data_IF_356869383781
#
_entry.id   IF_356869383781
#
_cell.length_a   1.000
_cell.length_b   1.000
_cell.length_c   1.000
_cell.angle_alpha   90.00
_cell.angle_beta   90.00
_cell.angle_gamma   90.00
#
_symmetry.space_group_name_H-M   'P 1'
#
loop_
_entity.id
_entity.type
_entity.pdbx_description
1 polymer ?
#
# COMPACT_ATOMS: atom_id res chain seq x y z
N UNK A 1 -21.11 -44.23 -29.68
CA UNK A 1 -21.80 -43.96 -30.77
C UNK A 1 -22.73 -42.72 -30.59
N UNK A 2 -21.90 -41.55 -30.74
CA UNK A 2 -22.97 -40.42 -31.00
C UNK A 2 -24.74 -40.66 -32.18
N UNK A 3 -25.39 -40.41 -31.76
CA UNK A 3 -26.43 -40.32 -32.55
C UNK A 3 -26.58 -39.13 -33.74
N UNK A 4 -26.13 -39.18 -35.01
CA UNK A 4 -26.05 -38.28 -36.00
C UNK A 4 -27.40 -38.05 -36.99
N UNK A 5 -28.37 -37.85 -36.32
CA UNK A 5 -29.79 -37.89 -36.46
C UNK A 5 -29.80 -36.25 -36.55
N UNK A 6 -30.22 -35.99 -38.22
CA UNK A 6 -30.95 -34.54 -38.93
C UNK A 6 -31.57 -33.91 -37.59
N UNK A 7 -32.48 -34.18 -36.91
CA UNK A 7 -32.86 -33.18 -36.15
C UNK A 7 -31.56 -32.45 -35.45
N UNK A 8 -30.64 -33.29 -34.75
CA UNK A 8 -29.06 -33.07 -34.43
C UNK A 8 -28.44 -31.95 -34.78
N UNK A 9 -28.02 -31.75 -36.08
CA UNK A 9 -27.44 -31.24 -37.36
C UNK A 9 -27.94 -30.29 -37.33
N UNK A 10 -29.26 -30.28 -37.89
CA UNK A 10 -30.02 -28.67 -37.43
C UNK A 10 -30.23 -27.92 -36.21
N UNK A 11 -30.33 -28.48 -35.46
CA UNK A 11 -29.73 -28.11 -33.52
C UNK A 11 -28.85 -27.62 -33.61
N UNK A 12 -27.54 -28.17 -33.94
CA UNK A 12 -26.18 -27.28 -34.37
C UNK A 12 -25.98 -26.74 -35.25
N UNK A 13 -26.48 -26.53 -36.27
CA UNK A 13 -26.23 -25.42 -37.28
C UNK A 13 -26.82 -24.27 -36.47
N UNK A 14 -28.15 -24.48 -36.06
CA UNK A 14 -28.89 -23.07 -35.70
C UNK A 14 -28.26 -22.25 -34.39
N UNK A 15 -27.49 -23.11 -33.92
CA UNK A 15 -26.76 -22.82 -32.41
C UNK A 15 -25.39 -22.20 -32.77
N UNK A 16 -24.80 -22.36 -34.10
CA UNK A 16 -23.74 -21.75 -34.17
C UNK A 16 -24.17 -20.67 -35.34
N UNK A 17 -25.84 -20.24 -35.95
CA UNK A 17 -25.88 -19.26 -36.17
C UNK A 17 -25.79 -18.49 -35.27
N UNK A 18 -26.71 -18.77 -34.61
CA UNK A 18 -27.04 -17.88 -32.98
C UNK A 18 -25.77 -17.14 -32.89
N UNK A 19 -24.62 -18.12 -32.35
CA UNK A 19 -23.30 -17.66 -31.94
C UNK A 19 -22.58 -16.41 -32.62
N UNK A 20 -22.69 -17.04 -34.55
CA UNK A 20 -21.97 -15.99 -35.09
C UNK A 20 -22.72 -14.38 -35.03
N UNK A 21 -24.09 -14.59 -34.91
CA UNK A 21 -24.99 -13.51 -35.05
C UNK A 21 -24.70 -12.65 -33.37
N UNK A 22 -24.29 -13.71 -32.37
CA UNK A 22 -24.32 -12.89 -31.00
C UNK A 22 -23.11 -12.46 -31.16
N UNK A 23 -21.94 -12.41 -32.01
CA UNK A 23 -20.38 -12.08 -32.00
C UNK A 23 -19.52 -13.22 -31.50
N UNK A 24 -20.20 -13.94 -31.08
CA UNK A 24 -19.18 -15.21 -30.27
C UNK A 24 -18.14 -15.42 -30.86
N UNK A 25 -17.53 -15.67 -31.94
CA UNK A 25 -16.24 -15.71 -32.57
C UNK A 25 -14.96 -15.14 -31.86
N UNK A 26 -15.83 -13.60 -32.56
CA UNK A 26 -15.31 -12.38 -31.69
C UNK A 26 -15.33 -12.21 -30.38
N UNK A 27 -15.78 -12.86 -29.59
CA UNK A 27 -15.79 -13.26 -28.26
C UNK A 27 -14.27 -13.88 -27.88
N UNK A 28 -14.40 -15.34 -28.85
CA UNK A 28 -13.52 -16.18 -28.30
C UNK A 28 -12.03 -15.66 -28.52
N UNK A 29 -11.61 -15.06 -30.04
CA UNK A 29 -10.68 -14.05 -30.31
C UNK A 29 -10.45 -13.27 -28.83
N UNK A 30 -11.03 -12.19 -28.71
CA UNK A 30 -10.71 -11.58 -27.27
C UNK A 30 -10.07 -12.34 -25.93
N UNK A 31 -11.01 -13.44 -25.92
CA UNK A 31 -10.62 -14.35 -24.67
C UNK A 31 -9.61 -15.01 -25.20
N UNK A 32 -9.21 -15.56 -26.31
CA UNK A 32 -7.89 -16.17 -26.02
C UNK A 32 -6.78 -14.84 -26.36
N UNK A 33 -6.95 -13.61 -26.49
CA UNK A 33 -5.91 -12.57 -26.69
C UNK A 33 -5.64 -12.32 -24.84
N UNK A 34 -6.94 -12.32 -24.16
CA UNK A 34 -6.60 -11.75 -22.82
C UNK A 34 -6.33 -13.06 -22.16
N UNK A 35 -6.51 -14.52 -22.54
CA UNK A 35 -5.69 -15.46 -22.01
C UNK A 35 -4.27 -15.58 -22.04
N UNK A 36 -3.84 -15.50 -23.23
CA UNK A 36 -2.18 -15.66 -23.97
C UNK A 36 -1.34 -14.41 -22.98
N UNK A 37 -2.18 -13.29 -23.05
CA UNK A 37 -1.89 -11.79 -22.08
C UNK A 37 -1.54 -11.94 -20.61
N UNK A 38 -2.75 -12.79 -19.86
CA UNK A 38 -2.31 -12.79 -18.32
C UNK A 38 -2.12 -13.97 -17.84
N UNK A 39 -2.76 -14.75 -18.47
CA UNK A 39 -1.93 -17.12 -18.23
C UNK A 39 -1.39 -17.30 -18.52
N UNK A 40 -0.67 -16.59 -20.17
CA UNK A 40 0.63 -17.51 -20.39
C UNK A 40 0.20 -18.71 -21.79
N UNK A 41 -1.41 -19.14 -21.94
CA UNK A 41 -1.42 -20.13 -22.56
C UNK A 41 -2.78 -19.96 -23.24
N UNK A 42 -3.78 -20.40 -24.08
CA UNK A 42 -4.24 -20.22 -24.95
C UNK A 42 -5.64 -20.34 -24.34
N UNK A 43 -6.99 -19.87 -24.59
CA UNK A 43 -8.27 -20.02 -24.00
C UNK A 43 -8.73 -21.62 -24.27
N UNK A 44 -8.51 -22.21 -24.95
CA UNK A 44 -9.09 -23.08 -25.50
C UNK A 44 -8.13 -23.99 -24.35
N UNK A 45 -7.01 -23.80 -23.53
CA UNK A 45 -6.52 -24.33 -22.72
C UNK A 45 -6.82 -24.27 -21.53
N UNK A 46 -7.53 -23.48 -20.92
CA UNK A 46 -8.26 -22.92 -19.41
C UNK A 46 -9.79 -22.73 -19.56
N UNK A 47 -10.09 -23.02 -20.49
CA UNK A 47 -11.58 -22.31 -20.49
C UNK A 47 -12.77 -23.40 -19.50
N UNK A 48 -12.11 -24.27 -19.29
CA UNK A 48 -12.69 -25.23 -17.94
C UNK A 48 -12.45 -24.88 -16.83
N UNK A 49 -10.71 -24.04 -16.62
CA UNK A 49 -10.47 -24.46 -15.18
C UNK A 49 -11.05 -23.71 -13.96
N UNK A 50 -11.04 -24.04 -13.18
CA UNK A 50 -11.79 -22.33 -12.28
C UNK A 50 -11.43 -21.26 -11.77
N UNK A 51 -12.14 -20.34 -12.02
CA UNK A 51 -11.34 -18.94 -11.75
C UNK A 51 -10.58 -18.93 -10.45
N UNK A 52 -11.20 -19.76 -9.13
CA UNK A 52 -11.01 -19.97 -8.20
C UNK A 52 -9.51 -20.88 -7.53
N UNK A 53 -9.08 -21.68 -8.81
CA UNK A 53 -7.82 -21.63 -8.59
C UNK A 53 -6.69 -20.90 -9.59
N UNK A 54 -6.97 -19.92 -9.99
CA UNK A 54 -5.45 -18.77 -10.22
C UNK A 54 -5.14 -18.12 -9.03
N UNK A 55 -4.16 -17.51 -9.24
CA UNK A 55 -3.77 -16.97 -7.97
C UNK A 55 -4.48 -15.32 -8.52
N UNK A 56 -4.51 -14.39 -7.10
CA UNK A 56 -5.19 -13.04 -7.07
C UNK A 56 -4.41 -12.33 -7.96
N UNK A 57 -2.78 -12.53 -8.85
CA UNK A 57 -2.55 -11.66 -9.65
C UNK A 57 -2.79 -12.42 -10.79
N UNK A 58 -3.01 -13.51 -11.11
CA UNK A 58 -3.54 -13.96 -12.72
C UNK A 58 -4.84 -13.90 -12.58
N UNK A 59 -5.72 -13.86 -11.72
CA UNK A 59 -7.64 -13.34 -11.50
C UNK A 59 -7.26 -11.47 -11.72
N UNK A 60 -6.66 -11.00 -11.53
CA UNK A 60 -6.46 -9.35 -11.66
C UNK A 60 -6.37 -9.41 -13.02
N UNK A 61 -5.23 -10.05 -13.37
CA UNK A 61 -5.03 -9.23 -15.00
C UNK A 61 -5.33 -9.75 -15.80
N UNK A 62 -6.20 -10.89 -15.94
CA UNK A 62 -7.45 -11.61 -16.67
C UNK A 62 -8.50 -10.50 -16.59
N UNK A 63 -9.08 -10.04 -15.72
CA UNK A 63 -10.09 -9.55 -15.47
C UNK A 63 -9.53 -7.63 -16.14
N UNK A 64 -8.12 -7.33 -15.84
CA UNK A 64 -7.89 -6.00 -16.29
C UNK A 64 -7.76 -5.55 -18.04
N UNK A 65 -7.20 -7.11 -18.72
CA UNK A 65 -6.85 -7.40 -20.13
C UNK A 65 -8.64 -7.09 -21.04
N UNK A 66 -9.29 -8.10 -20.22
CA UNK A 66 -11.05 -8.07 -20.60
C UNK A 66 -11.26 -6.30 -20.72
N UNK A 67 -11.38 -6.08 -19.59
CA UNK A 67 -11.50 -4.14 -19.59
C UNK A 67 -10.74 -3.93 -20.62
N UNK A 68 -9.42 -3.65 -20.98
CA UNK A 68 -8.91 -3.18 -21.40
C UNK A 68 -8.95 -3.21 -23.06
N UNK A 69 -9.32 -4.54 -23.07
CA UNK A 69 -9.65 -5.12 -24.84
C UNK A 69 -11.20 -4.60 -24.98
N UNK A 70 -11.93 -4.80 -24.02
CA UNK A 70 -13.63 -4.63 -24.14
C UNK A 70 -13.78 -3.04 -25.18
N UNK A 71 -15.21 -3.07 -25.44
CA UNK A 71 -15.74 -1.94 -26.26
C UNK A 71 -16.31 -1.15 -24.89
N UNK A 72 -15.55 -0.88 -23.79
CA UNK A 72 -15.59 0.22 -23.09
C UNK A 72 -14.94 1.30 -23.42
N UNK A 73 -15.66 2.72 -23.47
CA UNK A 73 -14.76 3.76 -23.99
C UNK A 73 -14.23 4.82 -22.18
N UNK A 74 -14.63 3.95 -21.25
CA UNK A 74 -14.19 5.02 -20.34
C UNK A 74 -14.40 3.36 -19.24
N UNK A 75 -13.40 3.79 -18.79
CA UNK A 75 -12.87 2.73 -17.83
C UNK A 75 -12.49 3.20 -16.24
N UNK A 76 -13.10 2.64 -14.89
CA UNK A 76 -13.34 3.17 -13.30
C UNK A 76 -12.50 2.08 -12.97
N UNK A 77 -11.39 2.24 -12.88
CA UNK A 77 -10.36 0.70 -11.89
C UNK A 77 -10.38 1.74 -10.36
N UNK A 78 -10.85 0.73 -9.23
CA UNK A 78 -10.46 0.70 -7.71
C UNK A 78 -9.23 -0.04 -7.33
N UNK A 79 -7.67 0.51 -7.13
CA UNK A 79 -6.88 0.11 -6.67
C UNK A 79 -6.74 -1.10 -7.55
N UNK A 80 -6.20 -1.13 -9.02
CA UNK A 80 -6.20 -2.29 -9.70
C UNK A 80 -4.63 -2.61 -9.59
N UNK A 81 -3.27 -2.08 -8.76
CA UNK A 81 -2.37 -2.51 -8.55
C UNK A 81 -2.27 -3.45 -7.80
N UNK A 82 -3.70 -3.81 -6.95
CA UNK A 82 -3.31 -4.53 -5.52
C UNK A 82 -3.11 -5.86 -5.94
N UNK A 83 -2.16 -6.71 -5.61
CA UNK A 83 -2.34 -8.11 -5.76
C UNK A 83 -1.40 -8.71 -6.83
N UNK A 84 -0.84 -7.40 -7.76
CA UNK A 84 0.28 -7.69 -8.54
C UNK A 84 1.59 -7.02 -8.26
N UNK A 85 2.37 -8.13 -8.92
CA UNK A 85 3.92 -8.36 -8.26
C UNK A 85 4.77 -7.03 -8.89
N UNK A 86 5.76 -6.98 -9.49
CA UNK A 86 6.30 -5.45 -9.85
C UNK A 86 6.04 -5.96 -11.20
N UNK A 87 6.00 -7.08 -11.69
CA UNK A 87 6.71 -7.17 -13.24
C UNK A 87 4.84 -7.05 -13.84
N UNK A 88 4.07 -7.33 -12.75
CA UNK A 88 2.51 -7.01 -13.34
C UNK A 88 1.97 -5.87 -13.24
N UNK A 89 2.67 -4.83 -11.84
CA UNK A 89 1.96 -3.21 -11.88
C UNK A 89 3.08 -2.60 -13.28
N UNK A 90 4.48 -2.68 -13.77
CA UNK A 90 4.83 -2.54 -14.58
C UNK A 90 4.25 -2.83 -16.18
N UNK A 91 3.41 -4.59 -16.48
CA UNK A 91 2.50 -4.71 -17.35
C UNK A 91 1.20 -3.23 -17.31
N UNK A 92 1.03 -3.09 -16.06
CA UNK A 92 -0.82 -2.57 -16.26
C UNK A 92 -0.52 -1.10 -16.53
N UNK A 93 1.15 -0.51 -15.83
CA UNK A 93 1.68 0.91 -16.27
C UNK A 93 1.66 0.88 -18.34
N UNK A 94 2.53 0.15 -18.80
CA UNK A 94 2.37 -0.12 -19.90
C UNK A 94 1.21 0.25 -20.73
N UNK A 95 -0.37 -1.09 -20.14
CA UNK A 95 -1.11 -0.91 -20.95
C UNK A 95 -2.16 0.47 -20.28
N UNK A 96 -2.02 1.25 -19.38
CA UNK A 96 -2.23 1.99 -19.58
C UNK A 96 -1.89 3.02 -20.50
N UNK A 97 -0.88 3.33 -20.32
CA UNK A 97 -0.27 4.19 -21.30
C UNK A 97 -0.42 4.26 -22.87
N UNK A 98 -0.96 2.91 -23.28
CA UNK A 98 -1.06 2.29 -24.44
C UNK A 98 -2.45 2.47 -24.90
N UNK A 99 -3.23 2.56 -24.31
CA UNK A 99 -4.76 2.52 -23.88
C UNK A 99 -5.20 3.77 -24.67
N UNK A 100 -6.38 3.94 -25.68
CA UNK A 100 -6.75 5.26 -26.02
C UNK A 100 -8.31 5.17 -25.51
N UNK A 101 -8.57 4.34 -24.31
CA UNK A 101 -9.36 4.80 -23.76
C UNK A 101 -9.59 5.73 -22.69
N UNK A 102 -10.46 6.28 -22.17
CA UNK A 102 -10.39 7.61 -20.73
C UNK A 102 -10.20 6.56 -19.87
N UNK A 103 -9.11 6.57 -18.93
CA UNK A 103 -9.40 5.97 -17.48
C UNK A 103 -9.11 6.66 -16.56
N UNK A 104 -10.09 6.24 -15.90
CA UNK A 104 -9.89 6.96 -13.99
C UNK A 104 -10.05 5.97 -12.77
N UNK A 105 -8.60 5.79 -12.49
CA UNK A 105 -7.57 5.13 -11.47
C UNK A 105 -7.66 5.51 -9.80
N UNK A 106 -8.16 4.83 -9.15
CA UNK A 106 -7.57 5.08 -7.46
C UNK A 106 -6.32 4.40 -7.21
N UNK A 107 -5.89 4.65 -7.11
CA UNK A 107 -4.26 3.76 -6.48
C UNK A 107 -3.98 4.71 -5.40
N UNK A 108 -2.71 4.11 -4.49
CA UNK A 108 -1.64 4.38 -4.00
C UNK A 108 0.02 3.62 -4.32
N UNK A 109 -0.30 3.24 -5.28
CA UNK A 109 1.22 3.33 -6.04
C UNK A 109 1.79 4.29 -6.54
N UNK A 110 2.33 4.84 -5.52
CA UNK A 110 2.91 6.34 -6.39
C UNK A 110 3.92 6.28 -7.60
N UNK A 111 4.53 5.06 -8.39
CA UNK A 111 5.25 4.64 -9.42
C UNK A 111 4.32 4.77 -10.65
N UNK A 112 3.12 3.69 -9.98
CA UNK A 112 2.23 3.83 -10.86
C UNK A 112 1.56 5.12 -11.53
N UNK A 113 0.77 5.91 -10.70
CA UNK A 113 0.37 6.99 -10.64
C UNK A 113 1.69 8.34 -11.38
N UNK A 114 2.86 7.70 -11.07
CA UNK A 114 3.61 8.54 -11.43
C UNK A 114 4.00 8.53 -13.23
N UNK A 115 3.96 6.80 -13.52
CA UNK A 115 4.20 6.62 -15.05
C UNK A 115 2.88 6.30 -15.99
N UNK A 116 1.69 6.70 -15.30
CA UNK A 116 0.32 6.26 -16.37
C UNK A 116 -0.47 7.31 -16.25
N UNK A 117 -0.47 8.26 -14.99
CA UNK A 117 -1.36 8.95 -14.62
C UNK A 117 -1.05 10.50 -15.09
N UNK A 118 -1.80 11.06 -16.56
CA UNK A 118 -1.89 12.82 -16.74
C UNK A 118 -2.00 13.97 -15.78
N UNK A 119 -3.13 13.42 -15.22
CA UNK A 119 -3.37 14.41 -13.94
C UNK A 119 -3.86 13.60 -12.76
N UNK A 120 -3.79 14.02 -11.58
CA UNK A 120 -3.44 13.60 -10.55
C UNK A 120 -5.21 14.33 -9.10
N UNK A 121 -5.97 13.83 -9.13
CA UNK A 121 -7.99 14.10 -8.92
C UNK A 121 -7.61 13.73 -7.42
N UNK A 122 -7.23 14.60 -6.79
CA UNK A 122 -7.50 15.12 -4.77
C UNK A 122 -8.74 15.38 -4.37
N UNK A 123 -9.25 14.51 -3.95
CA UNK A 123 -10.74 14.54 -3.06
C UNK A 123 -10.34 14.80 -1.31
N UNK A 124 -10.19 15.97 -1.15
CA UNK A 124 -9.57 16.11 0.42
C UNK A 124 -11.02 17.52 0.90
N UNK A 125 -11.09 17.48 2.31
CA UNK A 125 -11.90 18.46 2.99
C UNK A 125 -13.34 19.00 2.35
N UNK A 126 -13.94 17.97 1.14
CA UNK A 126 -15.01 17.93 0.58
C UNK A 126 -15.11 18.56 -0.77
N UNK A 127 -13.94 19.10 -0.87
CA UNK A 127 -12.90 19.70 -2.43
C UNK A 127 -12.57 18.44 -3.49
N UNK A 128 -12.56 19.26 -4.73
CA UNK A 128 -12.11 18.11 -5.52
C UNK A 128 -10.78 19.32 -6.01
N UNK A 129 -9.35 18.77 -6.52
CA UNK A 129 -8.34 19.97 -6.71
C UNK A 129 -7.69 18.67 -7.68
N UNK A 130 -7.35 19.21 -8.96
CA UNK A 130 -6.81 18.96 -10.36
C UNK A 130 -5.57 19.09 -9.98
N UNK A 131 -4.25 18.40 -10.33
CA UNK A 131 -2.85 19.05 -10.53
C UNK A 131 -2.70 18.22 -12.58
N UNK A 132 -2.32 19.13 -13.08
CA UNK A 132 -1.83 18.46 -14.48
C UNK A 132 -0.31 18.59 -13.84
N UNK A 133 0.05 17.01 -14.39
CA UNK A 133 1.82 16.68 -13.98
C UNK A 133 2.10 15.44 -13.59
N UNK A 134 2.90 15.31 -13.71
CA UNK A 134 3.41 13.87 -13.06
C UNK A 134 3.70 14.16 -11.50
N UNK A 135 3.67 12.49 -11.00
CA UNK A 135 3.24 12.81 -9.60
C UNK A 135 4.44 13.10 -8.74
N UNK A 136 5.23 13.09 -9.19
CA UNK A 136 6.55 13.32 -8.65
C UNK A 136 6.52 14.39 -8.16
N UNK A 137 5.83 15.74 -8.91
CA UNK A 137 5.36 17.15 -8.80
C UNK A 137 4.40 17.77 -7.75
N UNK A 138 3.63 16.35 -7.45
CA UNK A 138 2.22 16.78 -6.81
C UNK A 138 2.21 17.01 -5.65
N UNK A 139 3.62 16.42 -4.29
CA UNK A 139 3.83 16.79 -3.05
C UNK A 139 4.22 18.50 -2.97
N UNK A 140 4.59 19.21 -4.20
CA UNK A 140 5.26 20.36 -4.03
C UNK A 140 3.55 20.94 -4.23
N UNK A 141 3.49 20.73 -5.22
CA UNK A 141 2.33 21.50 -5.96
C UNK A 141 0.63 21.48 -4.80
N UNK A 142 1.23 20.41 -4.02
CA UNK A 142 0.00 20.52 -2.75
C UNK A 142 0.04 21.78 -1.56
N UNK A 143 1.20 21.87 -1.60
CA UNK A 143 2.33 22.11 -0.18
C UNK A 143 1.49 24.26 -0.83
N UNK A 144 2.56 24.49 -1.84
CA UNK A 144 1.74 25.45 -2.66
C UNK A 144 1.07 25.97 -3.28
N UNK A 145 -0.01 24.77 -2.98
CA UNK A 145 -1.68 25.01 -2.98
C UNK A 145 -2.43 25.26 -1.49
N UNK A 146 -1.81 25.09 -0.64
CA UNK A 146 -2.38 24.74 0.77
C UNK A 146 -1.51 25.99 1.26
N UNK A 147 -0.37 26.48 1.47
CA UNK A 147 0.02 27.65 1.40
C UNK A 147 -0.67 29.08 1.29
N UNK A 148 -1.22 29.01 -0.05
CA UNK A 148 -1.97 30.15 -0.94
C UNK A 148 -3.19 30.15 0.08
N UNK A 149 -3.79 29.13 0.16
CA UNK A 149 -5.17 29.13 0.86
C UNK A 149 -5.16 29.72 1.73
N UNK A 150 -4.23 29.13 3.02
CA UNK A 150 -4.13 29.64 4.12
C UNK A 150 -3.69 31.05 4.49
N UNK A 151 -2.58 31.36 3.31
CA UNK A 151 -2.59 32.96 3.10
C UNK A 151 -3.86 33.95 2.97
N UNK A 152 -4.58 33.67 1.63
CA UNK A 152 -6.00 34.06 1.04
C UNK A 152 -6.72 34.16 2.58
N UNK A 153 -6.80 32.71 3.28
CA UNK A 153 -7.98 33.00 4.54
C UNK A 153 -7.38 33.82 5.84
N UNK A 154 -5.87 33.85 5.72
CA UNK A 154 -5.20 34.86 6.54
C UNK A 154 -6.06 36.56 6.34
N UNK A 155 -5.56 37.07 4.94
CA UNK A 155 -6.00 37.79 4.65
C UNK A 155 -7.45 38.57 4.96
N UNK A 156 -8.23 37.19 4.55
CA UNK A 156 -9.22 37.44 4.84
C UNK A 156 -10.29 37.76 6.00
N UNK A 157 -9.64 37.13 7.06
CA UNK A 157 -10.05 36.91 8.53
C UNK A 157 -9.14 38.64 8.79
N UNK A 158 -8.23 38.40 8.18
CA UNK A 158 -7.48 40.33 9.00
C UNK A 158 -8.31 41.53 8.07
N UNK A 159 -9.16 41.26 7.02
CA UNK A 159 -9.94 42.50 6.89
C UNK A 159 -11.27 42.23 7.56
N UNK A 160 -11.99 41.08 8.05
CA UNK A 160 -13.16 40.86 7.86
C UNK A 160 -12.84 41.22 9.59
N UNK A 161 -11.67 40.89 10.34
CA UNK A 161 -12.05 41.87 12.10
C UNK A 161 -11.28 42.97 12.08
N UNK A 162 -10.85 43.67 11.43
CA UNK A 162 -10.75 45.14 10.50
C UNK A 162 -11.71 45.89 10.33
N UNK A 163 -12.82 45.58 9.14
CA UNK A 163 -14.26 45.92 9.06
C UNK A 163 -15.39 46.24 10.13
N UNK A 164 -15.65 44.96 10.49
CA UNK A 164 -16.17 44.36 12.37
C UNK A 164 -15.42 46.02 13.29
N UNK A 165 -14.15 45.81 13.67
CA UNK A 165 -14.06 46.85 14.37
C UNK A 165 -14.07 48.49 14.26
N UNK A 166 -14.30 48.81 12.75
CA UNK A 166 -14.53 49.60 12.06
C UNK A 166 -15.84 49.99 12.31
N UNK A 167 -17.18 49.17 12.09
CA UNK A 167 -18.16 49.52 12.40
C UNK A 167 -18.80 49.67 14.19
N UNK A 168 -17.36 48.77 14.68
CA UNK A 168 -17.67 49.01 16.23
C UNK A 168 -17.41 50.50 16.93
N UNK A 169 -16.25 51.10 15.82
CA UNK A 169 -15.91 52.37 16.19
C UNK A 169 -16.78 53.47 15.40
N UNK A 170 -17.38 53.29 14.20
CA UNK A 170 -18.32 54.34 13.83
C UNK A 170 -19.73 54.32 14.45
N UNK A 171 -20.17 53.18 15.40
CA UNK A 171 -21.89 53.01 15.67
C UNK A 171 -21.22 54.08 17.11
N UNK A 172 -20.19 53.82 17.79
CA UNK A 172 -19.71 54.71 19.67
C UNK A 172 -19.63 56.50 18.65
N UNK A 173 -19.48 56.76 17.67
CA UNK A 173 -19.25 57.78 17.03
C UNK A 173 -20.27 58.79 16.79
N UNK A 174 -20.99 57.84 16.18
CA UNK A 174 -22.78 57.86 15.16
C UNK A 174 -23.69 58.11 16.65
N UNK A 175 -23.26 57.61 17.91
CA UNK A 175 -24.39 57.69 18.72
C UNK A 175 -24.10 58.99 19.49
N UNK A 176 -22.74 59.62 19.31
CA UNK A 176 -22.78 61.27 19.40
C UNK A 176 -22.85 62.36 18.69
N UNK A 177 -22.85 62.04 17.35
CA UNK A 177 -22.67 62.53 16.41
C UNK A 177 -23.79 62.45 14.90
N UNK A 178 -24.44 62.68 15.07
CA UNK A 178 -25.72 62.75 13.87
C UNK A 178 -24.68 63.17 12.39
N UNK A 179 -23.98 63.25 12.13
CA UNK A 179 -23.04 63.37 10.97
C UNK A 179 -22.28 62.42 10.52
N UNK A 180 -22.27 61.11 11.32
CA UNK A 180 -21.62 59.92 11.39
C UNK A 180 -22.42 58.70 10.97
N UNK A 181 -23.60 59.26 11.38
CA UNK A 181 -24.71 58.17 11.10
C UNK A 181 -24.54 57.18 9.47
N UNK A 182 -24.79 58.18 8.76
CA UNK A 182 -24.06 57.85 7.11
C UNK A 182 -22.84 56.80 6.74
N UNK A 183 -22.08 57.49 7.86
CA UNK A 183 -20.61 56.82 7.66
C UNK A 183 -20.68 55.20 8.17
N UNK A 184 -21.16 55.10 9.21
CA UNK A 184 -21.82 53.77 9.96
C UNK A 184 -22.53 53.09 8.58
N UNK A 185 -23.72 53.33 8.53
CA UNK A 185 -24.71 52.48 7.54
C UNK A 185 -23.40 51.88 6.63
N UNK A 186 -22.96 52.90 6.22
CA UNK A 186 -21.86 52.67 4.67
C UNK A 186 -20.94 51.33 5.35
N UNK A 187 -20.57 51.69 6.59
CA UNK A 187 -19.53 50.26 6.75
C UNK A 187 -20.00 49.28 7.10
N UNK A 188 -21.56 49.50 7.53
CA UNK A 188 -22.48 47.86 8.04
C UNK A 188 -22.56 47.44 6.52
N UNK A 189 -23.06 48.19 5.23
CA UNK A 189 -23.16 47.61 4.17
C UNK A 189 -22.13 47.28 3.81
N UNK A 190 -20.77 47.96 3.72
CA UNK A 190 -19.79 46.94 2.94
C UNK A 190 -19.06 45.69 3.96
N UNK A 191 -19.06 45.72 5.68
CA UNK A 191 -19.44 43.94 5.75
C UNK A 191 -20.23 43.20 5.63
N UNK A 192 -21.33 43.43 5.10
CA UNK A 192 -22.39 42.42 5.16
C UNK A 192 -22.25 42.24 3.19
N UNK A 193 -21.46 43.07 2.69
CA UNK A 193 -21.48 42.93 1.11
C UNK A 193 -20.01 41.67 1.49
N UNK A 194 -19.00 42.08 2.36
CA UNK A 194 -17.72 41.33 2.50
C UNK A 194 -17.86 40.02 3.02
N UNK A 195 -19.27 39.85 4.26
CA UNK A 195 -19.34 38.59 5.06
C UNK A 195 -20.55 37.64 3.56
N UNK A 196 -21.35 38.38 2.97
CA UNK A 196 -22.02 37.59 1.86
C UNK A 196 -20.74 37.01 0.50
N UNK A 197 -19.80 37.66 0.30
CA UNK A 197 -18.77 36.84 -0.10
C UNK A 197 -18.60 35.99 0.03
N UNK A 198 -18.13 35.47 1.68
CA UNK A 198 -18.30 34.37 2.28
C UNK A 198 -16.54 34.25 2.81
N UNK A 199 -16.01 33.78 3.47
CA UNK A 199 -14.52 33.69 3.53
C UNK A 199 -14.13 32.68 2.12
N UNK A 200 -13.05 32.63 1.98
CA UNK A 200 -11.88 31.88 0.68
C UNK A 200 -12.41 30.22 1.48
N UNK A 201 -12.11 29.04 0.44
CA UNK A 201 -11.68 27.85 0.50
C UNK A 201 -10.65 27.55 1.55
N UNK A 202 -10.67 26.70 2.95
CA UNK A 202 -9.78 26.52 4.10
C UNK A 202 -9.00 25.72 3.72
N UNK A 203 -7.39 25.60 3.80
CA UNK A 203 -6.64 24.91 3.61
C UNK A 203 -6.77 23.36 3.92
N UNK A 204 -6.86 22.35 3.52
CA UNK A 204 -7.05 21.21 4.12
C UNK A 204 -5.72 20.59 5.19
N UNK A 205 -6.46 19.77 6.06
CA UNK A 205 -5.26 19.93 7.36
C UNK A 205 -4.20 19.42 6.63
N UNK A 206 -3.43 19.72 6.79
CA UNK A 206 -2.49 18.53 6.61
C UNK A 206 -2.41 17.47 7.53
N UNK A 207 -2.05 15.97 7.14
CA UNK A 207 -1.50 14.80 8.17
C UNK A 207 -0.31 15.32 8.70
N UNK A 208 -0.93 15.06 10.18
CA UNK A 208 0.65 15.44 10.56
C UNK A 208 0.98 13.97 11.56
N UNK A 209 1.05 13.14 10.76
CA UNK A 209 1.54 11.60 10.89
C UNK A 209 3.28 11.93 11.53
N UNK A 210 3.47 11.81 12.47
CA UNK A 210 5.17 12.36 13.42
C UNK A 210 5.56 10.75 14.18
N UNK A 211 6.05 9.89 13.21
CA UNK A 211 6.80 8.64 13.16
C UNK A 211 8.00 8.97 13.83
N UNK A 212 8.19 8.53 15.10
CA UNK A 212 9.76 8.87 16.15
C UNK A 212 10.27 7.51 15.91
N UNK A 213 10.61 6.72 14.85
CA UNK A 213 11.47 5.39 15.09
C UNK A 213 12.77 5.36 15.40
N UNK A 214 13.17 5.25 17.11
CA UNK A 214 14.61 5.26 17.71
C UNK A 214 15.01 3.88 17.61
N UNK A 215 15.81 3.89 16.60
CA UNK A 215 16.67 2.48 16.99
C UNK A 215 18.23 2.90 18.42
N UNK A 216 18.95 1.37 18.08
CA UNK A 216 19.95 1.59 19.84
C UNK A 216 20.75 1.36 19.06
N UNK A 217 22.45 1.28 19.51
CA UNK A 217 23.43 0.62 18.80
C UNK A 217 23.44 -0.93 19.41
N UNK A 218 24.02 -1.87 18.43
CA UNK A 218 23.97 -3.19 18.43
C UNK A 218 25.59 -3.13 18.09
N UNK A 219 25.95 -4.44 18.07
CA UNK A 219 27.16 -5.16 17.70
C UNK A 219 27.63 -4.85 16.26
N UNK A 220 28.79 -4.93 15.25
CA UNK A 220 28.85 -4.61 14.34
C UNK A 220 27.99 -5.27 13.07
N UNK A 221 27.95 -6.35 13.21
CA UNK A 221 27.43 -7.06 12.53
C UNK A 221 25.70 -7.57 12.96
N UNK A 222 24.55 -6.84 12.53
CA UNK A 222 23.57 -7.16 12.82
C UNK A 222 22.60 -8.68 12.71
N UNK A 223 22.63 -9.57 11.14
CA UNK A 223 22.34 -10.61 11.29
C UNK A 223 23.72 -11.21 9.99
N UNK A 224 23.94 -12.41 10.87
CA UNK A 224 24.70 -13.51 9.97
C UNK A 224 24.34 -14.85 9.64
N UNK A 225 24.15 -14.91 8.37
CA UNK A 225 23.76 -15.98 7.65
C UNK A 225 24.66 -16.89 6.73
N UNK A 226 24.71 -18.06 7.28
CA UNK A 226 25.88 -18.59 6.63
C UNK A 226 25.19 -20.30 6.47
N UNK A 227 25.60 -20.19 4.76
CA UNK A 227 24.90 -21.62 4.25
C UNK A 227 23.13 -21.90 4.46
N UNK A 228 22.67 -20.66 4.67
CA UNK A 228 21.09 -20.60 5.15
C UNK A 228 20.25 -21.23 3.78
N UNK A 229 19.83 -22.22 4.45
CA UNK A 229 18.59 -22.44 3.62
C UNK A 229 17.22 -22.47 3.89
N UNK A 230 16.07 -21.73 3.76
CA UNK A 230 14.93 -22.21 4.07
C UNK A 230 13.90 -23.42 3.10
N UNK A 231 14.21 -24.51 4.00
CA UNK A 231 13.82 -25.79 3.49
C UNK A 231 12.54 -25.71 2.35
N UNK A 232 13.09 -26.21 1.60
CA UNK A 232 12.36 -26.20 0.30
C UNK A 232 11.44 -25.06 -0.82
N UNK A 233 12.09 -24.03 0.29
CA UNK A 233 11.46 -22.17 -0.27
C UNK A 233 13.02 -21.63 -1.10
N UNK A 234 14.69 -21.92 -0.87
CA UNK A 234 15.47 -21.54 -1.61
C UNK A 234 16.55 -22.11 -1.16
N UNK A 235 17.64 -21.56 -2.50
CA UNK A 235 18.73 -22.63 -2.15
C UNK A 235 19.63 -21.84 -0.77
N UNK A 236 21.17 -22.65 -0.11
CA UNK A 236 21.44 -22.09 0.13
C UNK A 236 22.52 -20.80 0.27
N UNK A 237 22.51 -20.02 1.22
CA UNK A 237 22.84 -18.97 0.54
C UNK A 237 23.96 -18.35 1.56
N UNK A 238 24.92 -16.94 2.16
CA UNK A 238 25.70 -16.46 2.56
C UNK A 238 25.50 -14.96 2.92
N UNK A 239 24.83 -14.57 3.82
CA UNK A 239 24.66 -12.87 3.87
C UNK A 239 24.89 -12.24 5.29
N UNK A 240 25.72 -11.64 5.08
CA UNK A 240 26.54 -10.40 6.24
C UNK A 240 25.50 -8.85 6.26
N UNK A 241 24.68 -8.24 7.72
CA UNK A 241 23.72 -7.43 7.73
C UNK A 241 24.36 -6.67 8.57
N UNK A 242 25.24 -5.61 8.55
CA UNK A 242 25.81 -4.42 9.21
C UNK A 242 24.93 -3.95 9.68
N UNK A 243 25.30 -3.38 11.15
CA UNK A 243 24.71 -1.86 12.29
C UNK A 243 23.87 -0.86 11.04
N UNK A 244 23.19 -0.50 11.20
CA UNK A 244 22.89 0.96 10.45
C UNK A 244 22.58 0.56 9.58
N UNK A 245 22.86 -0.49 7.98
CA UNK A 245 22.64 -0.65 6.99
C UNK A 245 20.86 -1.06 6.65
N UNK A 246 20.63 -0.60 5.76
CA UNK A 246 19.39 -0.64 4.65
C UNK A 246 18.95 -1.54 3.78
N UNK A 247 18.76 -2.71 4.15
CA UNK A 247 18.45 -3.75 3.12
C UNK A 247 17.37 -3.94 2.85
N UNK A 248 17.06 -4.00 1.58
CA UNK A 248 15.30 -4.07 0.93
C UNK A 248 15.55 -6.05 0.24
N UNK A 249 14.67 -6.88 0.32
CA UNK A 249 14.44 -8.49 -0.04
C UNK A 249 13.54 -7.96 -0.99
N UNK A 250 13.78 -8.43 -2.07
CA UNK A 250 12.84 -7.81 -3.21
C UNK A 250 13.00 -9.07 -4.26
N UNK A 251 12.30 -9.47 -5.34
CA UNK A 251 11.69 -10.19 -6.01
C UNK A 251 10.33 -10.90 -5.95
N UNK A 252 10.54 -12.20 -6.91
CA UNK A 252 9.49 -12.66 -7.34
C UNK A 252 8.76 -12.91 -6.46
N UNK A 253 6.88 -13.01 -6.40
CA UNK A 253 5.93 -13.69 -5.52
C UNK A 253 6.49 -15.22 -5.06
N UNK A 254 6.41 -15.83 -3.90
CA UNK A 254 7.19 -16.80 -3.02
C UNK A 254 7.09 -16.72 -1.89
N UNK A 255 7.14 -18.23 -1.17
CA UNK A 255 6.85 -17.67 0.25
C UNK A 255 8.00 -17.49 1.28
N UNK A 256 9.08 -17.47 0.37
CA UNK A 256 10.56 -17.54 1.17
C UNK A 256 11.12 -15.89 1.63
N UNK A 257 10.47 -14.79 1.21
CA UNK A 257 10.73 -13.43 1.99
C UNK A 257 9.86 -13.55 3.10
N UNK A 258 9.07 -13.51 2.60
CA UNK A 258 8.15 -13.55 4.46
C UNK A 258 8.68 -14.85 5.27
N UNK A 259 8.91 -15.52 4.80
CA UNK A 259 9.30 -16.88 6.23
C UNK A 259 10.75 -16.24 6.67
N UNK A 260 11.79 -15.78 5.71
CA UNK A 260 13.18 -14.91 5.91
C UNK A 260 13.02 -14.23 7.17
N UNK A 261 12.15 -12.78 6.93
CA UNK A 261 11.24 -12.45 8.00
C UNK A 261 11.09 -12.92 9.29
N UNK A 262 10.56 -13.70 9.43
CA UNK A 262 9.82 -14.68 10.34
C UNK A 262 10.87 -15.75 11.29
N UNK A 263 11.81 -16.38 10.31
CA UNK A 263 13.21 -16.88 10.56
C UNK A 263 14.09 -16.10 11.46
N UNK A 264 14.59 -14.46 10.74
CA UNK A 264 14.95 -13.78 11.98
C UNK A 264 15.09 -13.60 12.83
N UNK A 265 13.16 -13.54 13.07
CA UNK A 265 12.42 -12.72 14.02
C UNK A 265 12.22 -14.11 15.49
N UNK A 266 12.35 -15.63 14.66
CA UNK A 266 12.54 -16.78 15.36
C UNK A 266 13.74 -17.32 16.75
N UNK A 267 15.14 -16.39 15.58
CA UNK A 267 16.35 -17.10 16.35
C UNK A 267 16.76 -15.37 16.93
N UNK A 268 15.94 -15.00 17.52
CA UNK A 268 16.28 -13.93 18.75
C UNK A 268 16.23 -14.46 20.22
N UNK A 269 17.23 -13.94 20.86
CA UNK A 269 17.87 -14.51 22.04
C UNK A 269 16.79 -13.63 23.15
N UNK A 270 16.89 -12.49 22.59
CA UNK A 270 15.60 -10.97 23.22
C UNK A 270 14.59 -10.17 22.52
N UNK A 271 13.55 -10.56 22.57
CA UNK A 271 12.36 -9.69 22.08
C UNK A 271 12.06 -8.41 22.56
N UNK A 272 11.63 -7.22 22.09
CA UNK A 272 11.47 -5.88 22.13
C UNK A 272 9.80 -6.25 23.14
N UNK A 273 9.30 -4.93 23.67
CA UNK A 273 8.46 -5.38 24.41
C UNK A 273 6.77 -5.08 23.70
N UNK A 274 5.99 -6.27 23.44
CA UNK A 274 5.06 -6.00 22.69
C UNK A 274 5.53 -7.33 21.54
N UNK A 275 6.83 -7.38 21.17
CA UNK A 275 7.11 -8.59 20.07
C UNK A 275 6.37 -9.79 20.20
N UNK A 276 6.32 -10.13 19.04
CA UNK A 276 5.74 -11.43 18.75
C UNK A 276 6.01 -12.28 19.01
N UNK A 277 6.25 -13.40 19.23
CA UNK A 277 7.43 -14.45 19.16
C UNK A 277 7.17 -15.17 17.62
N UNK A 278 7.86 -15.37 16.76
CA UNK A 278 7.39 -16.05 14.97
C UNK A 278 7.14 -17.52 15.62
N UNK A 279 6.57 -18.09 14.86
CA UNK A 279 6.44 -19.87 14.84
C UNK A 279 8.13 -20.46 13.60
N UNK A 280 8.66 -21.51 14.84
CA UNK A 280 9.34 -21.88 14.08
C UNK A 280 9.49 -21.88 12.44
N UNK A 281 10.59 -21.60 11.70
CA UNK A 281 10.61 -21.92 10.38
C UNK A 281 11.87 -23.17 9.96
N UNK A 282 11.26 -24.02 9.46
CA UNK A 282 12.40 -25.07 8.84
C UNK A 282 12.88 -24.52 8.13
N UNK A 283 14.48 -24.52 8.34
CA UNK A 283 15.84 -24.00 7.87
C UNK A 283 16.82 -25.18 8.07
N UNK A 284 17.85 -25.22 7.10
CA UNK A 284 19.52 -25.80 7.62
C UNK A 284 20.63 -24.75 7.57
N UNK A 285 21.40 -24.96 7.71
CA UNK A 285 22.54 -23.68 7.66
C UNK A 285 22.50 -22.69 9.35
N UNK A 286 23.17 -22.09 9.07
CA UNK A 286 23.23 -20.89 10.32
C UNK A 286 22.21 -19.58 10.23
N UNK A 287 22.03 -19.21 11.02
CA UNK A 287 20.77 -17.57 10.77
C UNK A 287 21.32 -17.29 12.28
N UNK A 288 21.71 -16.43 12.69
CA UNK A 288 21.96 -15.44 14.16
C UNK A 288 21.90 -13.79 14.19
N UNK A 289 21.27 -13.19 14.90
CA UNK A 289 21.37 -12.13 14.91
C UNK A 289 22.51 -12.03 16.19
N UNK A 290 23.13 -10.27 15.77
CA UNK A 290 24.80 -10.04 16.52
C UNK A 290 23.83 -9.73 18.19
N UNK A 291 24.80 -9.26 18.73
CA UNK A 291 25.18 -9.07 19.96
C UNK A 291 23.70 -7.36 20.46
N UNK A 292 23.12 -7.74 21.32
CA UNK A 292 22.10 -6.84 21.17
C UNK A 292 21.44 -6.14 19.90
N UNK A 293 20.84 -7.18 19.51
CA UNK A 293 19.99 -6.82 18.42
C UNK A 293 18.75 -7.17 18.88
N UNK A 294 17.80 -6.38 19.19
CA UNK A 294 16.79 -6.44 19.31
C UNK A 294 15.08 -6.40 18.19
N UNK A 295 14.55 -7.47 17.52
CA UNK A 295 14.03 -7.71 16.23
C UNK A 295 12.74 -6.95 16.77
N UNK A 296 12.26 -6.19 15.99
CA UNK A 296 10.88 -5.82 15.58
C UNK A 296 10.03 -6.07 14.56
N UNK A 297 9.47 -7.04 14.61
CA UNK A 297 8.58 -7.32 12.94
C UNK A 297 7.24 -6.69 13.05
N UNK A 298 7.00 -6.05 11.75
CA UNK A 298 6.09 -5.69 10.98
C UNK A 298 5.38 -7.13 9.73
N UNK A 299 4.19 -7.24 11.09
CA UNK A 299 3.27 -8.54 9.89
C UNK A 299 2.56 -7.69 8.80
N UNK A 300 2.07 -8.26 7.80
CA UNK A 300 1.35 -8.27 7.00
C UNK A 300 -0.35 -7.54 8.30
N UNK A 301 -1.52 -6.88 7.83
CA UNK A 301 -1.74 -6.32 8.41
C UNK A 301 -2.91 -7.54 9.18
N UNK A 302 -3.24 -8.70 8.14
CA UNK A 302 -4.32 -9.73 8.37
C UNK A 302 -3.32 -11.05 9.66
N UNK A 303 -2.35 -10.67 9.98
CA UNK A 303 -1.59 -11.63 10.69
C UNK A 303 -1.51 -11.24 12.06
N UNK A 304 -2.63 -10.69 12.34
CA UNK A 304 -2.41 -10.17 14.13
C UNK A 304 -3.73 -11.00 15.10
N UNK A 305 -4.20 -11.76 14.95
CA UNK A 305 -4.63 -11.76 16.04
C UNK A 305 -4.81 -11.57 17.65
N UNK A 306 -4.04 -11.77 17.83
CA UNK A 306 -3.38 -11.20 19.20
C UNK A 306 -3.75 -9.94 19.77
N UNK A 307 -4.46 -9.13 18.69
CA UNK A 307 -4.58 -7.74 18.80
C UNK A 307 -6.33 -7.85 18.51
N UNK A 308 -7.02 -9.04 18.45
CA UNK A 308 -8.46 -9.12 18.17
C UNK A 308 -8.95 -8.69 19.19
N UNK A 309 -10.30 -8.28 19.28
CA UNK A 309 -10.88 -7.58 20.67
C UNK A 309 -10.87 -6.36 21.04
N UNK A 310 -9.51 -6.07 21.49
CA UNK A 310 -8.54 -5.05 22.22
C UNK A 310 -8.81 -3.47 20.92
N UNK A 311 -8.86 -2.98 22.23
CA UNK A 311 -8.57 -1.45 21.84
C UNK A 311 -7.16 -0.75 21.43
N UNK A 312 -6.89 0.08 20.35
CA UNK A 312 -5.41 0.88 20.41
C UNK A 312 -4.88 1.11 21.63
N UNK A 313 -5.90 1.85 22.21
CA UNK A 313 -5.42 2.36 23.73
C UNK A 313 -4.99 1.48 24.98
N UNK A 314 -6.23 0.23 24.69
CA UNK A 314 -5.67 -0.87 25.23
C UNK A 314 -4.06 -1.61 25.20
N UNK A 315 -3.85 -1.98 24.10
CA UNK A 315 -2.96 -2.40 23.71
C UNK A 315 -2.05 -2.18 24.09
N UNK A 316 -1.61 -0.23 23.83
CA UNK A 316 -0.24 0.21 23.68
C UNK A 316 0.00 0.79 25.51
N UNK A 317 -1.41 0.64 26.21
CA UNK A 317 -1.23 0.95 27.94
C UNK A 317 -0.69 -0.70 28.28
N UNK A 318 -1.07 -1.66 27.81
CA UNK A 318 -0.47 -3.30 28.19
C UNK A 318 0.70 -3.45 28.09
N UNK A 319 1.16 -3.35 26.41
CA UNK A 319 2.46 -3.91 26.10
C UNK A 319 3.70 -3.25 26.26
N UNK A 320 3.14 -1.52 26.53
CA UNK A 320 3.95 -0.89 26.49
C UNK A 320 4.63 -0.28 28.09
N UNK A 321 3.37 -0.92 29.23
CA UNK A 321 2.82 0.15 30.42
C UNK A 321 2.66 1.12 30.21
N UNK A 322 1.91 2.10 29.22
CA UNK A 322 2.01 3.56 28.81
C UNK A 322 0.50 3.61 30.23
N UNK A 323 0.59 4.73 30.75
CA UNK A 323 -0.73 5.36 31.23
C UNK A 323 -1.32 5.59 30.05
N UNK A 324 -3.07 5.53 30.71
CA UNK A 324 -3.84 6.19 29.55
C UNK A 324 -3.63 7.45 28.18
N UNK A 325 -3.11 8.54 29.36
CA UNK A 325 -2.83 9.80 28.74
C UNK A 325 -1.82 9.84 28.09
N UNK A 326 -0.89 8.67 28.19
CA UNK A 326 0.65 8.97 27.88
C UNK A 326 0.01 8.17 26.08
N UNK A 327 -0.73 7.16 26.65
CA UNK A 327 -1.17 5.85 24.99
C UNK A 327 -1.74 6.77 24.11
N UNK A 328 -2.78 7.39 24.50
CA UNK A 328 -3.47 8.63 23.50
C UNK A 328 -2.85 9.40 23.01
N UNK A 329 -1.82 10.05 23.69
CA UNK A 329 -0.91 11.38 22.85
C UNK A 329 -0.28 10.40 21.97
N UNK A 330 0.04 9.34 22.13
CA UNK A 330 0.94 8.37 21.02
C UNK A 330 0.30 8.06 20.37
N UNK A 331 -0.62 7.61 19.99
CA UNK A 331 -1.93 7.33 19.18
C UNK A 331 -2.26 8.74 18.47
N UNK A 332 -2.30 10.57 18.66
CA UNK A 332 -2.45 11.35 18.40
C UNK A 332 -1.68 11.55 17.22
N UNK A 333 -0.32 11.39 17.54
CA UNK A 333 0.93 11.43 17.05
C UNK A 333 0.79 10.73 15.22
N UNK A 334 -0.05 9.49 15.41
CA UNK A 334 -0.38 8.55 14.27
C UNK A 334 -2.00 8.59 13.56
N UNK A 335 -2.40 9.71 14.31
CA UNK A 335 -3.89 9.99 13.57
C UNK A 335 -4.79 8.65 14.04
N UNK A 336 -4.81 8.19 15.26
CA UNK A 336 -5.57 7.18 15.42
C UNK A 336 -6.27 7.08 16.74
N UNK A 337 -6.30 8.86 17.48
CA UNK A 337 -6.60 8.84 18.85
C UNK A 337 -8.21 8.62 18.81
N UNK A 338 -8.74 9.16 17.60
CA UNK A 338 -10.38 9.29 17.31
C UNK A 338 -10.68 7.49 17.18
N UNK A 339 -9.86 7.01 17.03
CA UNK A 339 -10.38 5.39 16.40
C UNK A 339 -9.56 4.36 17.74
N UNK A 340 -9.20 5.39 18.84
CA UNK A 340 -8.69 4.73 20.39
C UNK A 340 -9.34 3.83 20.48
N UNK A 341 -10.36 3.95 21.08
CA UNK A 341 -11.38 3.04 22.37
C UNK A 341 -12.27 1.55 21.02
N UNK A 342 -12.32 1.75 19.71
CA UNK A 342 -12.63 1.07 18.68
C UNK A 342 -11.78 -0.51 18.88
N UNK A 343 -12.55 -1.71 18.51
CA UNK A 343 -11.63 -2.65 18.43
C UNK A 343 -10.96 -2.79 17.31
N UNK A 344 -9.99 -3.80 17.50
CA UNK A 344 -8.75 -3.28 16.27
C UNK A 344 -9.27 -3.69 14.73
N UNK A 345 -9.83 -4.75 14.98
CA UNK A 345 -10.89 -5.51 13.65
C UNK A 345 -11.42 -4.74 12.72
N UNK A 346 -11.94 -3.64 13.82
CA UNK A 346 -12.95 -2.36 12.92
C UNK A 346 -12.00 -1.30 12.52
N UNK A 347 -11.24 -1.44 12.42
CA UNK A 347 -9.87 -0.16 11.62
C UNK A 347 -9.65 -0.69 10.64
N UNK A 348 -9.46 0.42 9.60
CA UNK A 348 -9.10 -0.07 8.69
C UNK A 348 -7.61 -0.22 8.21
N UNK A 349 -7.42 -1.08 7.17
CA UNK A 349 -6.05 -1.34 6.83
C UNK A 349 -5.01 -0.47 7.44
N UNK A 350 -4.93 0.73 6.56
CA UNK A 350 -4.07 1.68 7.12
C UNK A 350 -3.76 1.71 8.83
N UNK A 351 -4.99 2.35 9.68
CA UNK A 351 -5.36 2.18 10.59
C UNK A 351 -4.24 1.29 11.28
N UNK A 352 -4.65 -0.15 11.29
CA UNK A 352 -3.96 -1.25 11.80
C UNK A 352 -2.48 -0.92 11.62
N UNK A 353 -1.87 -0.67 10.03
CA UNK A 353 -0.40 -0.61 9.90
C UNK A 353 0.13 0.51 10.83
N UNK A 354 -0.62 1.65 10.63
CA UNK A 354 0.00 2.61 11.39
C UNK A 354 0.46 2.16 12.86
N UNK A 355 -1.11 1.46 13.59
CA UNK A 355 -0.89 0.92 15.03
C UNK A 355 0.43 0.50 14.97
N UNK A 356 0.37 -0.68 14.33
CA UNK A 356 2.01 -1.85 14.44
C UNK A 356 3.16 -1.26 14.33
N UNK A 357 3.16 0.22 13.60
CA UNK A 357 4.30 1.18 13.28
C UNK A 357 4.57 1.79 14.75
N UNK A 358 3.19 2.05 15.52
CA UNK A 358 3.72 2.98 16.71
C UNK A 358 4.22 1.93 17.77
N UNK A 359 3.75 0.64 17.42
CA UNK A 359 4.05 -0.27 18.79
C UNK A 359 5.72 -0.65 18.16
N UNK A 360 6.05 -0.66 17.29
CA UNK A 360 7.54 -0.76 16.71
C UNK A 360 8.24 0.31 17.38
N UNK A 361 7.74 1.55 17.04
CA UNK A 361 8.10 3.08 17.62
C UNK A 361 8.48 2.60 19.50
N UNK A 362 7.25 2.12 20.39
CA UNK A 362 7.47 1.66 21.49
C UNK A 362 8.14 0.87 21.94
N UNK A 363 8.27 -0.34 21.08
CA UNK A 363 9.33 -1.07 21.89
C UNK A 363 10.61 -0.92 21.51
N UNK A 364 10.91 0.06 20.72
CA UNK A 364 12.25 0.29 20.81
C UNK A 364 13.10 -0.66 20.27
N UNK A 365 12.40 -1.39 18.99
CA UNK A 365 13.42 -2.29 17.96
C UNK A 365 14.94 -1.58 17.72
N UNK A 366 16.19 -2.50 17.78
CA UNK A 366 17.35 -1.89 17.05
C UNK A 366 17.53 -2.70 15.95
N UNK A 367 16.37 -3.46 15.26
CA UNK A 367 16.70 -3.84 13.94
C UNK A 367 14.95 -4.03 13.49
N UNK A 368 14.67 -3.82 12.23
CA UNK A 368 12.81 -3.50 11.85
C UNK A 368 13.30 -4.54 11.14
N UNK A 369 11.84 -5.32 10.67
CA UNK A 369 12.15 -7.06 10.04
C UNK A 369 10.63 -6.21 9.50
N UNK A 370 10.48 -5.61 8.19
CA UNK A 370 9.20 -4.89 7.38
C UNK A 370 8.51 -5.70 6.41
N UNK A 371 7.60 -5.96 7.04
CA UNK A 371 6.94 -7.53 5.30
C UNK A 371 5.59 -6.71 4.99
N UNK A 372 5.93 -6.17 3.26
CA UNK A 372 5.02 -4.94 2.82
C UNK A 372 4.68 -4.19 3.47
N UNK A 373 5.19 -3.36 4.38
CA UNK A 373 4.97 -1.93 5.44
C UNK A 373 4.19 -1.06 4.61
N UNK A 374 4.12 -1.03 3.35
CA UNK A 374 3.48 0.47 2.46
C UNK A 374 1.94 -0.66 1.95
N UNK A 375 2.08 -1.38 1.75
CA UNK A 375 0.69 -2.22 1.13
C UNK A 375 -0.73 -1.37 1.74
N UNK A 376 -0.40 -1.27 2.48
CA UNK A 376 -2.30 -0.77 3.06
C UNK A 376 -1.72 0.52 3.68
N UNK A 377 -0.75 1.35 3.60
CA UNK A 377 -0.69 2.95 4.21
C UNK A 377 -1.00 3.84 2.71
N UNK A 378 -2.33 4.95 2.89
CA UNK A 378 -1.99 5.72 2.20
C UNK A 378 -0.68 6.59 1.84
N UNK A 379 -0.68 7.53 0.86
CA UNK A 379 0.72 7.91 0.29
C UNK A 379 1.47 8.91 1.64
N UNK A 380 0.65 9.60 2.28
CA UNK A 380 0.78 10.45 3.32
C UNK A 380 1.47 9.98 4.56
N UNK A 381 0.93 8.64 5.02
CA UNK A 381 1.62 7.87 5.82
C UNK A 381 2.77 6.77 5.29
N UNK A 382 2.48 6.36 3.97
CA UNK A 382 4.10 5.85 3.65
C UNK A 382 4.94 6.53 3.35
N UNK A 383 4.91 8.10 3.19
CA UNK A 383 5.84 8.99 3.12
C UNK A 383 6.56 9.60 4.53
N UNK A 384 5.44 9.56 5.91
CA UNK A 384 5.76 9.14 6.85
C UNK A 384 6.70 8.73 7.62
N UNK A 385 6.48 6.96 7.06
CA UNK A 385 7.56 5.90 7.47
C UNK A 385 8.69 5.85 6.79
N UNK A 386 8.84 6.52 5.47
CA UNK A 386 10.05 6.61 5.05
C UNK A 386 10.63 7.94 5.43
N UNK A 387 10.24 9.23 6.09
CA UNK A 387 11.04 10.10 6.46
C UNK A 387 11.61 9.71 8.29
N UNK A 388 10.76 8.95 8.69
CA UNK A 388 10.80 8.20 10.20
C UNK A 388 12.02 7.07 9.95
N UNK A 389 12.35 6.15 8.94
CA UNK A 389 12.98 5.64 8.74
C UNK A 389 14.43 6.20 8.04
N UNK A 390 14.50 7.55 7.68
CA UNK A 390 15.78 7.98 7.23
C UNK A 390 15.99 8.85 8.96
N UNK A 391 15.41 8.87 9.76
CA UNK A 391 16.43 8.98 11.03
C UNK A 391 16.62 8.13 11.73
N UNK A 392 15.82 6.90 11.85
CA UNK A 392 16.04 5.73 12.50
C UNK A 392 18.02 5.48 12.27
N UNK A 393 17.95 5.31 13.62
CA UNK A 393 19.78 4.59 14.41
C UNK A 393 19.48 3.15 14.55
N UNK A 394 18.91 2.31 13.39
CA UNK A 394 19.02 0.93 13.57
C UNK A 394 19.30 -0.05 12.45
N UNK A 395 19.01 -1.07 12.50
CA UNK A 395 19.01 -1.69 10.80
C UNK A 395 18.07 -2.39 10.41
N UNK A 396 17.58 -2.07 9.07
CA UNK A 396 16.04 -2.28 8.58
C UNK A 396 16.33 -3.34 7.66
N UNK A 397 15.93 -4.32 7.57
CA UNK A 397 15.38 -5.29 6.77
C UNK A 397 13.87 -5.02 6.56
N UNK A 398 13.68 -4.80 4.97
CA UNK A 398 12.04 -4.79 4.47
C UNK A 398 11.88 -5.96 3.21
N UNK A 399 11.16 -6.37 3.42
CA UNK A 399 10.45 -7.22 2.14
C UNK A 399 9.39 -5.94 1.20
N UNK A 400 9.50 -5.94 0.17
CA UNK A 400 8.57 -4.83 -0.26
C UNK A 400 8.57 -5.12 -1.97
N UNK A 401 7.39 -4.88 -2.60
CA UNK A 401 6.98 -4.43 -3.80
C UNK A 401 6.90 -2.91 -4.62
N UNK A 402 6.80 -2.14 -3.64
CA UNK A 402 6.55 -0.45 -3.68
C UNK A 402 8.33 -0.22 -4.09
N UNK A 403 8.26 0.19 -5.43
CA UNK A 403 9.40 0.52 -6.22
C UNK A 403 9.91 2.05 -5.79
N UNK A 404 8.67 2.75 -5.20
CA UNK A 404 8.86 4.06 -4.85
C UNK A 404 9.83 3.69 -3.04
N UNK A 405 9.27 2.79 -3.09
CA UNK A 405 9.87 2.67 -0.96
C UNK A 405 11.35 2.50 -1.11
N UNK A 406 11.54 0.99 -2.12
CA UNK A 406 12.82 0.67 -2.24
C UNK A 406 13.75 2.05 -2.84
N UNK A 407 13.61 2.61 -2.98
CA UNK A 407 14.33 4.08 -3.65
C UNK A 407 15.15 4.19 -2.16
N UNK A 408 14.97 4.39 -0.96
CA UNK A 408 15.29 4.47 0.25
C UNK A 408 16.15 3.36 0.94
N UNK A 409 16.45 2.85 0.06
CA UNK A 409 17.47 1.33 0.59
C UNK A 409 19.29 1.50 -0.07
N UNK A 410 19.89 1.19 0.59
CA UNK A 410 21.24 1.50 -0.24
C UNK A 410 21.56 -0.19 -0.21
N UNK A 411 21.22 -1.51 -0.37
CA UNK A 411 21.17 -2.83 -0.52
C UNK A 411 20.20 -3.85 -0.88
N UNK A 412 19.78 -4.69 -2.15
CA UNK A 412 19.08 -5.07 -2.03
C UNK A 412 19.74 -6.84 -2.03
N UNK A 413 18.45 -7.61 -1.57
CA UNK A 413 18.90 -9.32 -1.36
C UNK A 413 18.05 -9.88 -2.18
N UNK A 414 18.30 -10.45 -3.30
CA UNK A 414 17.45 -10.83 -4.45
C UNK A 414 16.98 -12.19 -4.88
N UNK A 415 15.31 -12.35 -4.02
CA UNK A 415 15.36 -13.46 -4.34
C UNK A 415 14.66 -14.40 -5.81
N UNK A 416 15.34 -15.07 -6.43
CA UNK A 416 15.17 -15.41 -7.99
C UNK A 416 13.78 -16.42 -8.12
N UNK A 417 13.42 -16.28 -8.93
CA UNK A 417 12.52 -17.24 -9.56
C UNK A 417 13.13 -18.83 -9.54
N UNK A 418 14.24 -18.95 -9.22
CA UNK A 418 15.44 -20.19 -9.57
C UNK A 418 15.19 -20.54 -8.10
N UNK A 419 14.46 -19.86 -7.21
CA UNK A 419 14.92 -20.54 -5.60
C UNK A 419 16.71 -19.95 -4.83
N UNK A 420 17.23 -19.06 -5.88
CA UNK A 420 18.41 -18.30 -5.83
C UNK A 420 18.88 -17.04 -4.85
N UNK A 421 19.43 -16.73 -3.70
CA UNK A 421 19.32 -15.18 -3.15
C UNK A 421 20.62 -14.71 -3.69
N UNK A 422 20.91 -13.95 -4.22
CA UNK A 422 22.17 -12.72 -4.44
C UNK A 422 21.94 -11.58 -3.76
N UNK A 423 22.46 -10.75 -3.81
CA UNK A 423 23.08 -9.28 -3.66
C UNK A 423 22.89 -8.50 -4.74
N UNK A 424 22.96 -7.34 -4.54
CA UNK A 424 22.38 -6.83 -5.88
C UNK A 424 22.42 -5.04 -5.05
N UNK A 425 23.78 -4.16 -5.59
CA UNK A 425 23.51 -2.95 -5.51
C UNK A 425 21.98 -2.23 -5.80
N UNK A 426 21.91 -2.70 -6.88
CA UNK A 426 20.20 -1.94 -7.42
C UNK A 426 18.75 -2.56 -7.31
N UNK A 427 18.25 -2.87 -6.91
CA UNK A 427 16.49 -3.14 -6.97
C UNK A 427 16.55 -4.07 -8.44
N UNK A 428 16.93 -5.80 -8.39
CA UNK A 428 16.23 -6.28 -9.32
C UNK A 428 15.20 -7.03 -9.57
N UNK A 429 14.12 -6.42 -10.45
CA UNK A 429 12.55 -6.29 -10.84
C UNK A 429 12.30 -7.98 -11.37
N UNK A 430 12.21 -9.02 -11.38
CA UNK A 430 11.98 -10.05 -12.38
C UNK A 430 10.79 -10.09 -13.35
N UNK A 431 11.34 -9.67 -14.29
CA UNK A 431 10.03 -9.29 -15.28
C UNK A 431 9.76 -11.03 -16.21
N UNK A 432 10.58 -11.90 -15.80
CA UNK A 432 10.10 -13.15 -16.71
C UNK A 432 9.56 -13.90 -16.56
N UNK A 433 9.26 -13.72 -15.03
CA UNK A 433 7.74 -14.56 -14.71
C UNK A 433 6.25 -14.46 -15.23
N UNK A 434 6.24 -13.35 -16.00
CA UNK A 434 4.90 -12.93 -16.76
C UNK A 434 4.38 -13.92 -18.10
N UNK A 435 4.57 -15.43 -17.51
CA UNK A 435 4.10 -16.49 -18.59
C UNK A 435 4.74 -17.93 -18.55
N UNK A 436 5.08 -18.28 -17.39
CA UNK A 436 5.95 -19.60 -16.61
C UNK A 436 4.50 -19.84 -15.78
N UNK A 437 4.25 -21.37 -16.17
CA UNK A 437 3.31 -22.25 -15.50
C UNK A 437 3.79 -22.39 -14.30
N UNK A 438 3.67 -22.46 -12.93
CA UNK A 438 3.79 -23.02 -11.98
C UNK A 438 4.45 -24.52 -12.34
N UNK A 439 5.48 -25.24 -11.74
CA UNK A 439 5.56 -26.63 -11.91
C UNK A 439 4.61 -27.22 -11.04
N UNK A 440 3.80 -28.11 -11.55
CA UNK A 440 2.79 -28.97 -10.68
C UNK A 440 3.41 -29.57 -9.61
N UNK A 441 2.61 -29.31 -8.70
CA UNK A 441 3.26 -30.25 -7.26
C UNK A 441 2.64 -31.44 -7.52
N UNK A 442 3.53 -32.52 -7.91
CA UNK A 442 3.21 -33.79 -7.79
C UNK A 442 2.96 -34.27 -6.42
N UNK A 443 1.89 -34.36 -6.43
CA UNK A 443 1.06 -35.05 -5.50
C UNK A 443 2.12 -36.62 -5.05
N UNK A 444 2.95 -36.82 -3.91
CA UNK A 444 3.50 -38.01 -4.50
C UNK A 444 2.11 -38.85 -3.46
N UNK A 445 1.48 -39.81 -4.28
CA UNK A 445 0.12 -40.16 -4.02
C UNK A 445 1.08 -41.55 -3.10
N UNK A 446 0.02 -41.62 -2.11
CA UNK A 446 -0.06 -42.73 -0.68
C UNK A 446 0.02 -43.93 -1.32
N UNK A 447 1.03 -44.89 -1.20
CA UNK A 447 1.49 -46.11 -1.45
C UNK A 447 1.12 -46.72 -0.12
N UNK A 448 -0.02 -47.33 -0.18
CA UNK A 448 -0.40 -48.00 1.19
C UNK A 448 -0.53 -49.61 0.82
N UNK A 449 0.45 -49.99 0.32
CA UNK A 449 0.23 -51.22 -0.46
C UNK A 449 -0.04 -52.17 1.20
N UNK A 450 -1.29 -52.58 1.20
CA UNK A 450 -2.14 -53.52 1.93
C UNK A 450 -0.99 -55.03 2.12
N UNK A 451 -0.34 -55.46 2.98
CA UNK A 451 -0.06 -56.86 3.05
C UNK A 451 -0.76 -57.42 4.46
N UNK A 452 -1.71 -58.33 3.36
CA UNK A 452 -2.25 -59.27 3.92
C UNK A 452 -1.47 -60.88 3.84
N UNK A 453 -1.69 -62.09 4.60
CA UNK A 453 -2.17 -62.31 5.86
C UNK A 453 -1.44 -62.37 7.11
#
# INVERSE_FOLDING_TARGET
>A
MERDDQPTQIRYATALATWADAGGYDAEILWDACCVSALGVPYESCRWRQVVTLSGGEQKRLVLEALLRGPDEVLLLDEPDNYLDVAGKQWLEQRLRETSKTVLLVSHDRELLNQAAERIVTVESRHVWIHSGRFERYAQARRDRNERLAELRRRWDEEHTRLKQLVVDLRQKAAANDGMASRYRAAVTRLGKFEEAGPPEMAPRDRNINMRLRGGRTGRRAIICEDLELTGLMRPFDTEIWYGERVAVVGSNGPGKSHFLRLLMSVADDLPRGAIPAEPVAHSGLARLGARVSPGLFAQTHARPDLAGRTPCEIVMTEHARLRTEAMNALARYELAFCGEQPFETLSGGQQARLQILLLELGGATLLLLDEPTDNLDVASAEALQQGLETYQGTVVAVTHDRWFARSFDRFLVFGADASVYESPDPVWDATQVGRPRPQRCDSGDSSTARSP
#
